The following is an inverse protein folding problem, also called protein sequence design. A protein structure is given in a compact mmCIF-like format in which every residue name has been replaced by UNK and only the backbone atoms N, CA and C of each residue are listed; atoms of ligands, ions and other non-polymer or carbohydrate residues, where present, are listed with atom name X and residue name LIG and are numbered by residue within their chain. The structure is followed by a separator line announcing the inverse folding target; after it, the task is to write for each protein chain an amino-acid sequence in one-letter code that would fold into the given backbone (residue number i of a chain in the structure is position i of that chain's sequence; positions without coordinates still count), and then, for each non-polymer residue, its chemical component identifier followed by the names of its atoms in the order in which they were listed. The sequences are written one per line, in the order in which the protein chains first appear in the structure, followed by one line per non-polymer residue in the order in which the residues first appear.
data_IF_997191896946
#
_entry.id   IF_997191896946
#
_cell.length_a   1.000
_cell.length_b   1.000
_cell.length_c   1.000
_cell.angle_alpha   90.00
_cell.angle_beta   90.00
_cell.angle_gamma   90.00
#
_symmetry.space_group_name_H-M   'P 1'
#
loop_
_entity.id
_entity.type
_entity.pdbx_description
1 polymer ?
#
# COMPACT_ATOMS: atom_id res chain seq x y z
N UNK A 1 11.25 13.45 5.83
CA UNK A 1 11.58 12.65 4.57
C UNK A 1 11.76 11.44 5.27
N UNK A 2 11.65 11.07 6.13
CA UNK A 2 12.27 8.97 6.41
C UNK A 2 11.68 8.08 6.46
N UNK A 3 10.15 9.05 7.11
CA UNK A 3 9.45 7.86 7.47
C UNK A 3 8.47 7.15 6.80
N UNK A 4 8.39 7.92 5.35
CA UNK A 4 7.20 7.66 4.04
C UNK A 4 7.86 6.94 3.18
N UNK A 5 9.69 6.99 3.44
CA UNK A 5 10.23 5.71 2.68
C UNK A 5 10.49 4.48 3.42
N UNK A 6 10.87 4.67 4.76
CA UNK A 6 9.99 2.98 5.44
C UNK A 6 8.84 2.67 5.19
N UNK A 7 8.11 3.40 5.21
CA UNK A 7 6.63 2.76 5.55
C UNK A 7 6.61 1.94 4.16
N UNK A 8 7.00 2.92 2.73
CA UNK A 8 6.86 2.26 1.42
C UNK A 8 7.43 0.70 1.48
N UNK A 9 8.54 0.75 1.89
CA UNK A 9 9.52 -0.32 1.88
C UNK A 9 9.16 -1.26 2.32
N UNK A 10 8.32 -1.03 3.84
CA UNK A 10 7.53 -2.42 5.06
C UNK A 10 6.37 -2.43 3.71
N UNK A 11 5.51 -1.82 3.58
CA UNK A 11 4.26 -2.13 2.20
C UNK A 11 5.04 -2.97 1.38
N UNK A 12 5.83 -2.76 0.69
CA UNK A 12 6.65 -3.50 -0.35
C UNK A 12 6.72 -4.87 0.01
N UNK A 13 7.49 -5.17 1.21
CA UNK A 13 8.13 -6.31 1.47
C UNK A 13 6.84 -7.16 2.01
N UNK A 14 6.03 -6.23 2.57
CA UNK A 14 4.55 -7.38 2.83
C UNK A 14 3.73 -8.07 1.44
N UNK A 15 3.98 -6.60 0.89
CA UNK A 15 3.33 -7.20 -1.11
C UNK A 15 3.41 -8.61 -1.12
N UNK A 16 5.00 -8.34 -1.58
CA UNK A 16 6.00 -9.88 -1.78
C UNK A 16 5.79 -10.85 -0.59
N UNK A 17 6.03 -10.94 0.49
CA UNK A 17 5.62 -12.05 1.33
C UNK A 17 4.47 -12.31 1.21
N UNK A 18 3.58 -11.69 0.97
CA UNK A 18 1.78 -11.89 0.92
C UNK A 18 2.04 -12.82 -0.12
N UNK A 19 2.29 -12.45 -1.10
CA UNK A 19 2.29 -13.29 -2.58
C UNK A 19 2.86 -14.67 -2.20
N UNK A 20 3.97 -14.96 -1.50
CA UNK A 20 4.72 -16.21 -1.63
C UNK A 20 3.88 -17.00 -0.13
N UNK A 21 3.15 -16.33 0.68
CA UNK A 21 2.58 -17.49 1.78
C UNK A 21 0.93 -17.21 0.67
N UNK A 22 0.77 -16.75 -0.16
CA UNK A 22 -0.87 -16.90 -0.92
C UNK A 22 -0.91 -18.33 -1.76
N UNK A 23 0.87 -18.05 -2.27
CA UNK A 23 0.74 -19.85 -3.05
C UNK A 23 1.15 -20.74 -2.29
N UNK A 24 1.87 -20.43 -1.70
CA UNK A 24 2.06 -21.84 -0.85
C UNK A 24 0.26 -22.37 -0.51
N UNK A 25 -0.36 -21.48 0.10
CA UNK A 25 -1.70 -21.78 0.98
C UNK A 25 -2.22 -21.97 -0.56
N UNK A 26 -2.70 -21.68 -1.69
CA UNK A 26 -2.87 -22.24 -2.78
C UNK A 26 -2.43 -24.05 -3.37
N UNK A 27 -1.42 -24.22 -2.70
CA UNK A 27 -0.66 -25.76 -2.76
C UNK A 27 -1.31 -26.23 -1.53
N UNK A 28 -1.37 -25.55 -0.41
CA UNK A 28 -2.22 -26.75 0.87
C UNK A 28 -3.37 -26.97 1.08
N UNK A 29 -4.31 -25.62 0.65
CA UNK A 29 -5.63 -25.58 0.13
C UNK A 29 -6.32 -24.69 -0.56
N UNK A 30 -7.10 -24.91 -1.87
CA UNK A 30 -7.17 -24.19 -2.93
C UNK A 30 -8.20 -22.73 -2.41
N UNK A 31 -9.34 -23.22 -1.26
CA UNK A 31 -10.22 -22.52 -0.96
C UNK A 31 -9.77 -21.58 0.19
N UNK A 32 -8.87 -21.92 0.99
CA UNK A 32 -7.84 -20.98 1.69
C UNK A 32 -6.91 -19.84 1.09
N UNK A 33 -6.34 -20.43 0.21
CA UNK A 33 -5.74 -19.68 -1.09
C UNK A 33 -6.53 -18.48 -1.97
N UNK A 34 -7.85 -18.94 -2.26
CA UNK A 34 -8.33 -17.94 -2.91
C UNK A 34 -8.93 -16.79 -2.39
N UNK A 35 -9.49 -17.70 -0.94
CA UNK A 35 -10.24 -16.07 0.06
C UNK A 35 -9.17 -15.51 0.70
N UNK A 36 -8.07 -16.24 0.89
CA UNK A 36 -6.92 -15.30 0.91
C UNK A 36 -5.96 -14.42 0.05
N UNK A 37 -6.54 -14.61 -1.46
CA UNK A 37 -6.31 -13.62 -2.79
C UNK A 37 -7.28 -12.57 -2.76
N UNK A 38 -8.19 -12.99 -2.25
CA UNK A 38 -9.69 -12.05 -2.41
C UNK A 38 -9.33 -10.68 -1.19
N UNK A 39 -9.01 -11.36 -0.31
CA UNK A 39 -8.78 -9.99 1.00
C UNK A 39 -7.10 -9.38 0.70
N UNK A 40 -6.65 -10.54 -0.18
CA UNK A 40 -5.01 -9.59 0.15
C UNK A 40 -5.43 -8.50 -1.33
N UNK A 41 -6.47 -8.52 -2.65
CA UNK A 41 -6.92 -7.46 -3.24
C UNK A 41 -7.14 -6.46 -2.44
N UNK A 42 -8.10 -6.91 -1.77
CA UNK A 42 -8.81 -5.63 -1.37
C UNK A 42 -8.43 -4.78 -0.38
N UNK A 43 -7.32 -5.42 0.27
CA UNK A 43 -6.04 -4.40 1.89
C UNK A 43 -5.32 -3.74 0.20
N UNK A 44 -4.92 -4.33 -1.19
CA UNK A 44 -4.00 -3.42 -1.98
C UNK A 44 -4.70 -2.25 -2.48
N UNK A 45 -6.11 -3.10 -2.56
CA UNK A 45 -7.21 -1.14 -3.37
C UNK A 45 -7.16 -0.12 -1.87
N UNK A 46 -7.46 -0.50 -0.99
CA UNK A 46 -7.67 0.32 0.15
C UNK A 46 -6.00 0.64 0.39
N UNK A 47 -4.52 0.29 0.09
CA UNK A 47 -3.52 0.51 0.68
C UNK A 47 -3.71 1.95 -0.43
N UNK A 48 -3.77 1.27 -2.09
CA UNK A 48 -4.00 2.26 -3.21
C UNK A 48 -4.27 3.81 -2.84
N UNK A 49 -5.71 3.88 -2.17
CA UNK A 49 -6.44 4.35 -1.99
C UNK A 49 -5.90 5.64 -0.61
N UNK A 50 -5.07 5.11 -0.18
CA UNK A 50 -4.28 5.15 1.20
C UNK A 50 -3.22 6.27 0.86
N UNK A 51 -2.42 6.04 -0.17
CA UNK A 51 -1.35 6.49 -0.59
C UNK A 51 -1.55 7.44 -1.76
N UNK A 52 -2.79 7.94 -2.37
CA UNK A 52 -3.38 8.52 -3.38
C UNK A 52 -3.45 9.96 -2.58
N UNK A 53 -4.74 9.73 -1.07
CA UNK A 53 -5.10 10.41 -0.24
C UNK A 53 -3.70 11.10 -0.03
N UNK A 54 -2.88 10.65 0.64
CA UNK A 54 -1.21 11.00 1.20
C UNK A 54 -0.73 12.26 -0.16
N UNK A 55 -0.69 11.44 -1.02
CA UNK A 55 -0.05 12.75 -2.49
C UNK A 55 -0.83 13.54 -2.50
N UNK A 56 -2.62 13.42 -2.67
CA UNK A 56 -3.29 14.86 -2.49
C UNK A 56 -2.96 15.83 -1.93
N UNK A 57 -2.94 15.16 -0.43
CA UNK A 57 -2.65 16.14 0.83
C UNK A 57 -0.95 16.73 1.06
N UNK A 58 0.23 16.10 0.37
CA UNK A 58 1.15 16.66 0.28
C UNK A 58 0.70 17.82 -0.77
N UNK A 59 0.46 17.74 -2.31
CA UNK A 59 0.22 19.02 -2.76
C UNK A 59 -0.51 19.67 -2.60
N UNK A 60 -1.70 19.35 -1.54
CA UNK A 60 -2.47 20.78 -1.01
C UNK A 60 -1.90 21.66 0.27
N UNK A 61 -1.02 20.73 1.06
CA UNK A 61 -0.18 21.45 2.20
C UNK A 61 0.96 22.17 0.96
N UNK A 62 1.85 22.09 -0.03
CA UNK A 62 2.69 22.45 -0.65
C UNK A 62 1.94 23.76 -1.48
N UNK A 63 1.29 23.95 -1.97
CA UNK A 63 -0.28 24.64 -2.66
C UNK A 63 -0.80 25.94 -1.08
N UNK A 64 -0.97 25.56 -0.03
CA UNK A 64 -0.71 27.12 1.16
C UNK A 64 -0.09 27.10 1.51
N UNK A 65 1.10 26.31 1.36
CA UNK A 65 2.06 26.94 1.73
C UNK A 65 3.50 27.67 1.00
N UNK A 66 2.37 28.37 -0.38
CA UNK A 66 3.02 28.95 -1.10
C UNK A 66 3.39 30.59 -0.36
N UNK A 67 4.99 30.58 0.07
CA UNK A 67 5.13 31.90 0.18
C UNK A 67 5.38 32.81 -0.97
N UNK A 68 4.79 32.80 -1.72
CA UNK A 68 4.31 34.11 -3.38
C UNK A 68 4.73 35.07 -2.81
N UNK A 69 5.52 35.46 -2.05
CA UNK A 69 5.47 37.48 -1.37
C UNK A 69 7.32 37.46 -1.21
N UNK A 70 8.15 37.04 -2.44
CA UNK A 70 9.51 37.51 -2.18
C UNK A 70 9.86 37.71 -4.18
#
# INVERSE_FOLDING_TARGET
MRMIETLKKVLVLVVILGQVVGVALLIVNIWLGVMFYIFYVLALLALFIVLIVERAKEKEEDDKNDYSDY
#
